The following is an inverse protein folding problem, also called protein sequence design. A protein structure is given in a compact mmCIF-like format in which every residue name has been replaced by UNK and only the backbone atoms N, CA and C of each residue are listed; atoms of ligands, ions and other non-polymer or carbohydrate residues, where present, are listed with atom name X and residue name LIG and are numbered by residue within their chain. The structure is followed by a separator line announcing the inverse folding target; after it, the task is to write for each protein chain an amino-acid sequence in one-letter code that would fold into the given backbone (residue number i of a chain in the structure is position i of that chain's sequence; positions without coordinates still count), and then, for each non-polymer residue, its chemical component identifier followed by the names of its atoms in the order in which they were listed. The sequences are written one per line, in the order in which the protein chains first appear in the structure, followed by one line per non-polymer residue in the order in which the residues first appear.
data_IF_255917148301
#
_entry.id   IF_255917148301
#
_cell.length_a   1.000
_cell.length_b   1.000
_cell.length_c   1.000
_cell.angle_alpha   90.00
_cell.angle_beta   90.00
_cell.angle_gamma   90.00
#
_symmetry.space_group_name_H-M   'P 1'
#
loop_
_entity.id
_entity.type
_entity.pdbx_description
1 polymer ?
#
# COMPACT_ATOMS: atom_id res chain seq x y z
N UNK A 1 7.53 12.90 13.22
CA UNK A 1 6.71 13.93 14.43
C UNK A 1 6.10 12.83 15.24
N UNK A 2 5.45 11.38 15.35
CA UNK A 2 4.41 11.19 15.93
C UNK A 2 5.71 10.02 16.54
N UNK A 3 6.72 9.54 16.95
CA UNK A 3 8.24 8.96 17.38
C UNK A 3 8.36 9.62 18.46
N UNK A 4 8.30 10.81 18.17
CA UNK A 4 8.65 11.76 19.43
C UNK A 4 7.70 12.46 20.53
N UNK A 5 6.34 12.29 20.03
CA UNK A 5 5.37 11.99 21.06
C UNK A 5 5.42 11.01 22.03
N UNK A 6 5.35 9.74 21.09
CA UNK A 6 5.01 8.31 21.81
C UNK A 6 6.45 8.11 22.96
N UNK A 7 7.52 9.04 22.26
CA UNK A 7 8.55 8.62 23.21
C UNK A 7 8.58 9.82 24.68
N UNK A 8 7.63 10.96 24.31
CA UNK A 8 7.32 11.88 25.26
C UNK A 8 6.38 11.81 26.47
N UNK A 9 5.90 10.66 25.96
CA UNK A 9 4.15 10.35 26.73
C UNK A 9 4.89 9.27 27.34
N UNK A 10 5.82 8.21 27.22
CA UNK A 10 6.43 6.91 27.69
C UNK A 10 5.40 6.08 27.14
N UNK A 11 4.90 6.31 25.80
CA UNK A 11 3.68 5.26 25.22
C UNK A 11 4.11 4.52 24.63
N UNK A 12 4.60 3.09 25.09
CA UNK A 12 4.82 1.46 24.22
C UNK A 12 4.51 1.74 23.39
N UNK A 13 5.42 1.45 22.19
CA UNK A 13 4.77 1.14 20.78
C UNK A 13 5.76 0.56 19.87
N UNK A 14 5.75 -0.64 19.94
CA UNK A 14 6.28 -1.85 18.96
C UNK A 14 6.20 -1.53 17.11
N UNK A 15 6.75 -2.33 16.40
CA UNK A 15 6.41 -2.10 15.02
C UNK A 15 4.94 -2.84 14.81
N UNK A 16 4.91 -3.89 15.27
CA UNK A 16 2.90 -4.24 15.20
C UNK A 16 2.19 -3.11 15.39
N UNK A 17 2.42 -2.58 16.65
CA UNK A 17 1.62 -1.32 17.59
C UNK A 17 1.60 -0.08 15.81
N UNK A 18 2.76 0.65 15.47
CA UNK A 18 2.97 1.35 14.08
C UNK A 18 2.03 0.77 12.80
N UNK A 19 2.39 -0.47 12.63
CA UNK A 19 1.46 -1.35 11.84
C UNK A 19 0.23 -0.84 11.68
N UNK A 20 -0.25 -1.26 12.86
CA UNK A 20 -1.75 -1.42 13.46
C UNK A 20 -2.19 0.51 12.60
N UNK A 21 -1.57 1.31 13.39
CA UNK A 21 -1.92 2.88 13.37
C UNK A 21 -1.73 3.15 11.75
N UNK A 22 -1.02 2.80 11.30
CA UNK A 22 -0.51 2.88 9.70
C UNK A 22 -1.46 2.12 8.49
N UNK A 23 -2.42 0.73 9.10
CA UNK A 23 -3.25 0.11 8.67
C UNK A 23 -5.02 0.98 9.04
N UNK A 24 -5.26 1.56 9.88
CA UNK A 24 -5.82 2.29 10.00
C UNK A 24 -5.92 3.66 9.28
N UNK A 25 -5.04 4.08 9.25
CA UNK A 25 -4.98 5.75 8.47
C UNK A 25 -5.13 5.24 6.66
N UNK A 26 -4.92 3.69 6.14
CA UNK A 26 -5.09 3.80 4.99
C UNK A 26 -6.65 3.50 5.11
N UNK A 27 -7.55 2.34 6.37
CA UNK A 27 -8.19 2.26 5.92
C UNK A 27 -9.20 3.76 5.81
N UNK A 28 -9.23 4.53 6.65
CA UNK A 28 -9.38 5.81 6.40
C UNK A 28 -9.72 6.94 5.29
N UNK A 29 -8.26 6.32 4.67
CA UNK A 29 -7.81 6.77 2.91
C UNK A 29 -8.82 6.22 2.07
N UNK A 30 -9.67 5.07 2.35
CA UNK A 30 -9.58 3.44 1.37
C UNK A 30 -11.51 4.25 1.33
N UNK A 31 -12.08 4.42 2.59
CA UNK A 31 -13.11 4.79 2.74
C UNK A 31 -13.28 6.49 2.70
N UNK A 32 -12.36 7.49 2.93
CA UNK A 32 -13.20 8.55 2.32
C UNK A 32 -12.69 8.24 0.86
N UNK A 33 -12.05 8.03 -0.23
CA UNK A 33 -11.76 7.53 -1.26
C UNK A 33 -13.80 7.12 -1.80
N UNK A 34 -13.61 5.71 -1.41
CA UNK A 34 -14.58 5.13 -1.57
C UNK A 34 -16.24 5.74 -1.52
N UNK A 35 -16.48 6.78 -0.23
CA UNK A 35 -17.67 7.65 0.11
C UNK A 35 -17.54 8.46 -1.13
N UNK A 36 -16.55 9.53 -1.27
CA UNK A 36 -16.34 10.32 -2.15
C UNK A 36 -16.69 10.12 -3.54
N UNK A 37 -16.23 8.75 -3.63
CA UNK A 37 -17.10 8.45 -5.08
C UNK A 37 -18.57 8.35 -5.08
N UNK A 38 -18.75 7.66 -4.23
CA UNK A 38 -20.22 7.20 -4.14
C UNK A 38 -21.42 8.70 -3.88
N UNK A 39 -21.00 10.03 -3.24
CA UNK A 39 -21.60 10.86 -2.58
C UNK A 39 -21.47 12.55 -3.74
N UNK A 40 -19.90 11.98 -4.50
CA UNK A 40 -19.75 13.34 -5.16
C UNK A 40 -21.10 13.72 -5.90
N UNK A 41 -22.15 13.07 -6.02
CA UNK A 41 -23.63 13.46 -6.86
C UNK A 41 -24.81 13.73 -5.97
N UNK A 42 -25.87 14.47 -5.66
CA UNK A 42 -26.58 14.86 -5.45
C UNK A 42 -27.29 12.79 -4.70
N UNK A 43 -28.50 13.09 -3.65
CA UNK A 43 -28.74 12.02 -2.92
C UNK A 43 -29.75 11.46 -4.20
N UNK A 44 -29.73 10.40 -4.71
CA UNK A 44 -30.63 9.96 -5.85
C UNK A 44 -30.43 8.63 -4.95
N UNK A 45 -31.84 7.74 -4.92
CA UNK A 45 -32.38 7.04 -4.43
C UNK A 45 -31.35 5.71 -5.23
N UNK A 46 -30.60 5.12 -4.40
CA UNK A 46 -30.86 3.27 -4.39
C UNK A 46 -30.07 2.63 -5.84
N UNK A 47 -30.02 3.35 -6.91
CA UNK A 47 -29.18 3.04 -7.78
C UNK A 47 -27.79 3.49 -7.96
N UNK A 48 -27.17 2.73 -7.59
CA UNK A 48 -25.51 2.68 -7.40
C UNK A 48 -25.06 2.64 -8.77
N UNK A 49 -24.72 3.84 -9.28
CA UNK A 49 -24.24 3.91 -10.86
C UNK A 49 -23.35 2.87 -11.43
N UNK A 50 -23.51 1.93 -12.51
CA UNK A 50 -23.21 0.86 -12.73
C UNK A 50 -21.43 1.19 -12.97
N UNK A 51 -21.19 2.09 -13.13
CA UNK A 51 -19.81 2.48 -13.21
C UNK A 51 -18.55 2.52 -11.76
N UNK A 52 -19.70 2.96 -10.89
CA UNK A 52 -19.08 2.78 -9.39
C UNK A 52 -18.40 1.51 -8.51
N UNK A 53 -19.78 0.21 -8.81
CA UNK A 53 -19.73 -0.97 -8.36
C UNK A 53 -18.61 -1.62 -9.28
N UNK A 54 -18.66 -1.32 -10.52
CA UNK A 54 -17.30 -1.82 -11.24
C UNK A 54 -16.19 -1.55 -11.07
N UNK A 55 -15.79 -0.40 -10.13
CA UNK A 55 -14.32 -0.27 -9.92
C UNK A 55 -14.33 -1.12 -8.36
N UNK A 56 -15.05 -0.97 -7.67
CA UNK A 56 -14.91 -2.08 -6.50
C UNK A 56 -14.95 -3.66 -6.61
N UNK A 57 -15.46 -4.05 -7.53
CA UNK A 57 -15.21 -5.13 -8.43
C UNK A 57 -13.95 -5.66 -9.15
N UNK A 58 -13.36 -4.06 -9.78
CA UNK A 58 -11.90 -4.60 -10.21
C UNK A 58 -10.89 -4.71 -9.20
N UNK A 59 -11.03 -3.56 -8.18
CA UNK A 59 -10.46 -4.02 -7.36
C UNK A 59 -10.46 -5.04 -6.11
N UNK A 60 -11.51 -5.78 -5.78
CA UNK A 60 -12.35 -6.83 -5.46
C UNK A 60 -10.83 -8.35 -5.92
N UNK A 61 -11.21 -7.90 -7.16
CA UNK A 61 -10.85 -8.95 -8.53
C UNK A 61 -9.31 -9.18 -8.24
N UNK A 62 -8.68 -7.60 -8.60
CA UNK A 62 -6.99 -7.52 -8.34
C UNK A 62 -6.29 -8.52 -7.00
N UNK A 63 -7.28 -7.60 -5.67
CA UNK A 63 -6.73 -8.28 -4.66
C UNK A 63 -7.27 -9.77 -4.29
N UNK A 64 -7.90 -10.36 -5.09
CA UNK A 64 -8.12 -11.50 -5.12
C UNK A 64 -9.30 -12.06 -4.43
N UNK A 65 -10.65 -10.79 -3.80
CA UNK A 65 -11.37 -10.92 -2.46
C UNK A 65 -12.94 -10.88 -3.22
N UNK A 66 -13.48 -11.95 -2.75
CA UNK A 66 -14.94 -12.32 -3.85
C UNK A 66 -15.46 -10.54 -3.46
N UNK A 67 -16.55 -10.14 -4.24
CA UNK A 67 -17.34 -9.21 -3.77
C UNK A 67 -19.03 -9.68 -4.45
N UNK A 68 -19.16 -9.54 -3.56
CA UNK A 68 -20.81 -9.68 -3.32
C UNK A 68 -21.77 -8.42 -3.10
N UNK A 69 -21.31 -7.40 -2.33
CA UNK A 69 -21.69 -6.17 -1.65
C UNK A 69 -21.08 -5.06 -1.67
N UNK A 70 -21.07 -3.71 -1.88
CA UNK A 70 -20.29 -2.73 -1.43
C UNK A 70 -20.14 -2.78 0.36
N UNK A 71 -21.13 -3.05 1.11
CA UNK A 71 -21.08 -3.02 2.52
C UNK A 71 -20.27 -4.22 2.90
N UNK A 72 -20.61 -5.25 2.47
CA UNK A 72 -19.87 -6.56 2.60
C UNK A 72 -17.92 -6.17 2.04
N UNK A 73 -17.63 -5.38 1.19
CA UNK A 73 -16.32 -5.33 0.61
C UNK A 73 -15.68 -4.42 1.66
N UNK A 74 -16.94 -3.48 2.21
CA UNK A 74 -16.48 -2.36 2.89
C UNK A 74 -15.98 -2.81 4.74
N UNK A 75 -16.85 -3.88 5.37
CA UNK A 75 -16.35 -4.53 6.12
C UNK A 75 -15.30 -5.93 5.78
N UNK A 76 -15.26 -6.36 4.97
CA UNK A 76 -13.67 -6.68 4.69
C UNK A 76 -12.90 -5.93 4.57
N UNK A 77 -12.41 -4.48 4.20
CA UNK A 77 -11.34 -3.95 4.76
C UNK A 77 -11.46 -3.57 6.32
N UNK A 78 -12.73 -3.62 6.75
CA UNK A 78 -12.58 -2.73 8.36
C UNK A 78 -11.97 -4.46 9.24
N UNK A 79 -12.26 -5.30 9.27
CA UNK A 79 -11.83 -6.41 9.71
C UNK A 79 -10.93 -6.84 9.00
N UNK A 80 -9.85 -6.66 7.93
CA UNK A 80 -8.40 -6.74 7.74
C UNK A 80 -7.82 -6.65 8.74
N UNK A 81 -6.89 -7.67 9.52
CA UNK A 81 -5.57 -6.85 10.10
C UNK A 81 -4.40 -7.37 9.41
N UNK A 82 -4.24 -8.02 8.31
CA UNK A 82 -3.04 -8.21 7.52
C UNK A 82 -2.46 -6.85 6.94
N UNK A 83 -1.66 -6.63 7.30
CA UNK A 83 -0.34 -5.39 6.97
C UNK A 83 -0.05 -5.32 5.27
N UNK A 84 -0.40 -6.46 4.54
CA UNK A 84 0.26 -6.61 3.10
C UNK A 84 -1.06 -6.75 2.74
N UNK A 85 -2.33 -7.08 2.67
CA UNK A 85 -3.30 -6.80 2.18
C UNK A 85 -3.89 -5.57 2.01
N UNK A 86 -3.58 -4.75 3.17
CA UNK A 86 -3.98 -3.53 2.99
C UNK A 86 -2.83 -2.38 2.21
N UNK A 87 -1.93 -3.22 1.71
CA UNK A 87 -0.44 -2.50 1.11
C UNK A 87 -1.22 -2.44 -0.12
N UNK A 88 -1.54 -3.84 -0.84
CA UNK A 88 -2.31 -4.58 -1.82
C UNK A 88 -4.00 -3.99 -2.23
N UNK A 89 -4.28 -3.55 -1.18
CA UNK A 89 -5.70 -2.45 -1.41
C UNK A 89 -5.61 -1.05 -1.77
N UNK A 90 -4.54 -0.61 -1.42
CA UNK A 90 -4.08 1.01 -2.06
C UNK A 90 -3.78 0.30 -3.11
N UNK A 91 -2.56 0.03 -3.31
CA UNK A 91 -1.56 -0.26 -4.69
C UNK A 91 -3.24 -0.60 -6.08
N UNK A 92 -4.13 -1.44 -5.54
CA UNK A 92 -5.37 -2.11 -6.16
C UNK A 92 -6.12 -1.15 -6.71
N UNK A 93 -6.42 -0.07 -5.65
CA UNK A 93 -7.20 1.47 -5.42
C UNK A 93 -6.55 2.03 -6.60
N UNK A 94 -5.13 2.49 -6.25
CA UNK A 94 -4.37 3.33 -7.38
C UNK A 94 -4.31 3.42 -8.70
N UNK A 95 -4.35 1.57 -9.39
CA UNK A 95 -4.22 1.45 -10.50
C UNK A 95 -5.83 2.04 -11.55
N UNK A 96 -6.71 2.09 -10.52
CA UNK A 96 -8.38 1.78 -10.96
C UNK A 96 -9.07 3.37 -10.64
N UNK A 97 -8.72 3.97 -10.28
CA UNK A 97 -8.63 5.18 -9.57
C UNK A 97 -8.08 6.83 -10.70
N UNK A 98 -9.07 7.81 -10.86
CA UNK A 98 -8.91 8.25 -12.40
C UNK A 98 -7.70 9.39 -12.22
N UNK A 99 -6.71 9.54 -13.11
CA UNK A 99 -5.20 10.53 -12.91
C UNK A 99 -5.51 11.71 -11.80
N UNK A 100 -6.72 12.25 -12.16
CA UNK A 100 -6.42 13.63 -11.30
C UNK A 100 -6.74 13.39 -9.47
N UNK A 101 -7.34 12.43 -9.07
CA UNK A 101 -7.08 11.19 -7.74
C UNK A 101 -6.04 10.51 -7.24
N UNK A 102 -5.07 10.01 -8.45
CA UNK A 102 -3.81 9.52 -8.41
C UNK A 102 -3.01 10.64 -7.71
N UNK A 103 -2.62 11.58 -7.58
CA UNK A 103 -1.58 12.74 -6.98
C UNK A 103 -2.17 12.98 -5.85
N UNK A 104 -3.63 12.63 -5.40
CA UNK A 104 -3.93 12.83 -4.18
C UNK A 104 -3.87 11.80 -3.27
N UNK A 105 -4.47 10.69 -4.04
CA UNK A 105 -3.98 9.11 -2.85
C UNK A 105 -2.26 9.00 -2.58
N UNK A 106 -1.73 9.41 -4.24
CA UNK A 106 -0.14 9.65 -3.49
C UNK A 106 0.26 9.90 -2.54
N UNK A 107 -0.42 11.19 -2.32
CA UNK A 107 0.07 12.36 -1.48
C UNK A 107 -0.40 12.06 0.07
N UNK A 108 -1.42 11.67 -0.10
CA UNK A 108 -1.94 10.59 1.08
C UNK A 108 -1.62 9.27 1.58
N UNK A 109 -1.18 8.86 0.96
CA UNK A 109 -0.30 7.56 1.05
C UNK A 109 1.04 8.07 1.79
N UNK A 110 2.38 8.76 1.46
CA UNK A 110 3.53 9.38 1.65
C UNK A 110 3.02 9.91 2.89
N UNK A 111 2.26 10.57 3.08
CA UNK A 111 1.82 11.13 4.08
C UNK A 111 1.80 9.96 5.30
N UNK A 112 0.83 9.01 5.17
CA UNK A 112 0.59 7.76 6.24
C UNK A 112 1.41 6.98 6.04
N UNK A 113 2.70 6.98 5.41
CA UNK A 113 3.82 6.33 5.25
C UNK A 113 4.95 7.21 6.20
N UNK A 114 4.70 8.20 6.24
CA UNK A 114 6.04 9.33 7.24
C UNK A 114 5.45 9.77 8.52
N UNK A 115 4.19 9.95 8.62
CA UNK A 115 4.01 9.78 9.91
C UNK A 115 3.86 8.54 10.75
N UNK A 116 4.41 7.81 10.50
CA UNK A 116 4.32 6.41 11.00
C UNK A 116 5.46 6.44 12.28
N UNK A 117 5.03 6.05 13.49
CA UNK A 117 6.34 6.12 14.34
C UNK A 117 7.58 5.34 14.12
N UNK A 118 7.68 4.32 13.86
CA UNK A 118 8.46 3.32 13.45
C UNK A 118 8.36 3.36 11.52
N UNK A 119 10.38 2.89 11.40
CA UNK A 119 10.52 2.39 10.01
C UNK A 119 9.80 1.39 9.38
N UNK A 120 8.29 1.25 8.82
CA UNK A 120 7.62 0.76 8.36
C UNK A 120 8.63 -0.38 7.43
N UNK A 121 9.61 0.31 7.21
CA UNK A 121 10.44 -0.77 5.61
C UNK A 121 10.09 -0.60 4.61
N UNK A 122 9.05 0.25 4.09
CA UNK A 122 8.28 0.47 3.06
C UNK A 122 8.66 1.89 2.64
N UNK A 123 8.89 2.27 0.96
CA UNK A 123 8.12 3.34 0.59
C UNK A 123 7.27 3.12 -0.76
N UNK A 124 6.28 4.41 -0.98
CA UNK A 124 5.56 4.27 -2.19
C UNK A 124 6.13 5.31 -3.19
N UNK A 125 6.23 4.42 -4.61
CA UNK A 125 6.49 5.73 -5.29
C UNK A 125 5.79 4.85 -6.59
N UNK A 126 4.71 5.91 -7.16
CA UNK A 126 4.11 5.36 -8.48
C UNK A 126 3.00 4.56 -8.25
N UNK A 127 2.47 5.10 -7.54
CA UNK A 127 1.39 3.93 -6.81
C UNK A 127 1.40 2.15 -6.67
N UNK A 128 2.70 1.89 -6.00
CA UNK A 128 3.14 0.92 -5.39
C UNK A 128 4.11 1.20 -4.62
N UNK A 129 4.00 -0.05 -3.34
CA UNK A 129 4.91 0.03 -2.29
C UNK A 129 6.01 -0.83 -2.43
N UNK A 130 7.05 -0.40 -1.93
CA UNK A 130 8.53 -1.52 -1.97
C UNK A 130 9.14 -1.41 -0.56
N UNK A 131 10.05 -2.18 -0.76
CA UNK A 131 10.72 -2.09 1.10
C UNK A 131 12.01 -1.45 0.64
N UNK A 132 12.14 -0.66 1.86
CA UNK A 132 13.19 0.28 1.82
C UNK A 132 14.64 -0.49 2.22
N UNK A 133 15.45 -0.30 1.17
CA UNK A 133 16.76 -0.72 0.82
C UNK A 133 16.43 -2.02 0.14
N UNK A 134 15.54 -2.24 -0.88
CA UNK A 134 15.67 -3.22 -2.30
C UNK A 134 16.69 -2.61 -3.09
N UNK A 135 16.66 -1.30 -3.80
CA UNK A 135 17.81 -0.72 -4.35
C UNK A 135 19.05 -1.13 -3.82
N UNK A 136 19.74 -0.77 -2.16
CA UNK A 136 20.55 -1.49 -2.13
C UNK A 136 21.18 -3.15 -1.80
N UNK A 137 20.00 -3.65 -1.21
CA UNK A 137 20.15 -4.95 -1.87
C UNK A 137 20.13 -5.88 -2.83
N UNK A 138 19.60 -5.09 -4.26
CA UNK A 138 19.99 -5.15 -5.67
C UNK A 138 21.39 -4.94 -6.51
N UNK A 139 21.35 -3.42 -5.96
CA UNK A 139 22.85 -3.23 -6.06
C UNK A 139 24.16 -4.11 -5.37
N UNK A 140 23.76 -4.86 -3.97
CA UNK A 140 24.76 -5.33 -3.15
C UNK A 140 24.77 -6.94 -4.52
N UNK A 141 23.58 -7.35 -4.65
CA UNK A 141 23.52 -8.49 -5.15
C UNK A 141 24.16 -8.66 -6.60
N UNK A 142 24.08 -7.46 -7.41
CA UNK A 142 24.22 -7.93 -8.93
C UNK A 142 26.20 -7.09 -8.45
N UNK A 143 26.72 -6.42 -7.94
CA UNK A 143 27.63 -5.98 -7.86
C UNK A 143 28.76 -7.53 -7.19
N UNK A 144 27.81 -8.06 -5.99
CA UNK A 144 28.63 -9.12 -5.58
C UNK A 144 28.65 -10.26 -6.64
N UNK A 145 27.65 -10.72 -7.40
CA UNK A 145 27.71 -11.33 -8.47
C UNK A 145 28.33 -11.31 -9.64
N UNK A 146 28.82 -9.55 -10.13
CA UNK A 146 29.32 -9.11 -11.05
C UNK A 146 31.16 -9.35 -10.74
N UNK A 147 31.30 -8.96 -9.20
CA UNK A 147 32.75 -9.14 -8.58
C UNK A 147 33.18 -10.99 -8.36
N UNK A 148 31.98 -11.46 -8.58
CA UNK A 148 31.88 -13.31 -8.12
C UNK A 148 32.77 -14.07 -9.83
N UNK A 149 31.72 -13.16 -10.67
CA UNK A 149 32.08 -12.98 -11.98
C UNK A 149 33.42 -12.88 -12.58
N UNK A 150 33.46 -11.94 -12.04
CA UNK A 150 35.35 -10.90 -12.56
C UNK A 150 37.08 -11.60 -11.61
N UNK A 151 36.12 -12.75 -10.93
CA UNK A 151 37.21 -13.71 -9.92
C UNK A 151 38.21 -14.63 -10.60
N UNK A 152 39.41 -14.26 -11.07
CA UNK A 152 40.31 -15.51 -11.83
C UNK A 152 39.88 -16.65 -11.58
N UNK A 153 39.60 -17.07 -10.01
CA UNK A 153 39.48 -18.18 -9.68
C UNK A 153 38.16 -18.79 -11.06
N UNK A 154 37.60 -18.64 -11.38
CA UNK A 154 36.22 -18.52 -12.18
C UNK A 154 35.97 -18.55 -13.35
N UNK A 155 36.97 -18.27 -13.98
CA UNK A 155 37.31 -17.51 -15.47
C UNK A 155 37.40 -19.05 -16.42
N UNK A 156 37.75 -20.12 -15.60
CA UNK A 156 37.63 -21.65 -16.69
C UNK A 156 36.26 -21.91 -16.45
N UNK A 157 34.72 -21.49 -15.72
CA UNK A 157 33.64 -22.09 -15.65
C UNK A 157 33.03 -22.04 -16.82
N UNK A 158 32.80 -21.37 -17.65
CA UNK A 158 32.36 -20.98 -19.01
C UNK A 158 32.54 -22.22 -19.80
N UNK A 159 33.38 -22.37 -20.42
CA UNK A 159 34.63 -23.03 -21.89
C UNK A 159 34.14 -25.02 -21.27
N UNK A 160 33.13 -25.18 -20.52
CA UNK A 160 33.40 -26.52 -20.61
C UNK A 160 31.28 -27.14 -21.25
#
# INVERSE_FOLDING_TARGET
MQNDFCKRFNIPIDLSGAQRHFMNRIKNIIHLIIYEMYHSFLPLPFFLEPKKTRLLVLIANRVGKKFHSVEDFERSIDHEENFLEHLHLVEALYVYIDEDRKSELGGLVEDAVSESAFDLGIVWRNGRFYRKGAPLLDKKLINESLGILRDKKYENVIDA
#
